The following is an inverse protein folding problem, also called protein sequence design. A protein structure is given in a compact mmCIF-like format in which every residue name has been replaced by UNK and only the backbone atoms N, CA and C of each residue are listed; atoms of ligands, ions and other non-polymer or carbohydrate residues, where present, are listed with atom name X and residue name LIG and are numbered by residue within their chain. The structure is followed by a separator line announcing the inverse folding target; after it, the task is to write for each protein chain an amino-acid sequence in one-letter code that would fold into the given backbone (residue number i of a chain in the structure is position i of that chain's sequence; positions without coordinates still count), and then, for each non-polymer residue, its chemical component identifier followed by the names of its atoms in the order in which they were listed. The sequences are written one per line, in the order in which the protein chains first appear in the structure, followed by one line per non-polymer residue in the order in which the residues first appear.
data_IF_659817378664
#
_entry.id   IF_659817378664
#
_cell.length_a   1.000
_cell.length_b   1.000
_cell.length_c   1.000
_cell.angle_alpha   90.00
_cell.angle_beta   90.00
_cell.angle_gamma   90.00
#
_symmetry.space_group_name_H-M   'P 1'
#
loop_
_entity.id
_entity.type
_entity.pdbx_description
1 polymer ?
#
# COMPACT_ATOMS: atom_id res chain seq x y z
N UNK A 1 0.80 -27.74 1.11
CA UNK A 1 0.74 -26.57 2.13
C UNK A 1 1.60 -25.34 1.02
N UNK A 2 2.70 -25.52 0.79
CA UNK A 2 3.37 -24.26 0.08
C UNK A 2 2.70 -23.84 -1.05
N UNK A 3 1.44 -24.87 -1.54
CA UNK A 3 0.61 -24.33 -3.29
C UNK A 3 -0.88 -23.27 -2.60
N UNK A 4 -1.12 -23.97 -0.98
CA UNK A 4 -2.29 -23.40 -0.81
C UNK A 4 -2.22 -21.84 -0.08
N UNK A 5 -0.99 -22.06 0.60
CA UNK A 5 -0.60 -20.70 1.11
C UNK A 5 -0.15 -19.75 0.72
N UNK A 6 0.11 -19.36 -0.73
CA UNK A 6 0.31 -18.91 -1.78
C UNK A 6 -1.00 -18.36 -1.84
N UNK A 7 -1.84 -18.67 -2.41
CA UNK A 7 -3.35 -18.77 -2.69
C UNK A 7 -3.93 -17.63 -1.80
N UNK A 8 -3.67 -18.27 -0.65
CA UNK A 8 -4.74 -17.47 0.45
C UNK A 8 -3.57 -15.89 0.58
N UNK A 9 -2.02 -16.04 0.72
CA UNK A 9 -1.54 -14.27 0.74
C UNK A 9 -2.16 -14.24 -0.55
N UNK A 10 -2.02 -14.17 -1.69
CA UNK A 10 -2.39 -13.83 -2.96
C UNK A 10 -3.98 -13.09 -2.75
N UNK A 11 -4.84 -13.78 -2.10
CA UNK A 11 -6.04 -13.39 -1.56
C UNK A 11 -6.59 -12.59 -0.86
N UNK A 12 -5.61 -12.49 0.15
CA UNK A 12 -5.68 -11.14 0.71
C UNK A 12 -4.66 -9.81 0.91
N UNK A 13 -3.89 -10.23 0.00
CA UNK A 13 -2.96 -8.85 -0.39
C UNK A 13 -4.24 -7.91 -0.73
N UNK A 14 -4.76 -7.92 -1.50
CA UNK A 14 -6.17 -6.84 -2.17
C UNK A 14 -6.47 -6.03 -0.82
N UNK A 15 -6.86 -7.00 -0.02
CA UNK A 15 -7.77 -6.57 1.04
C UNK A 15 -6.95 -5.78 2.07
N UNK A 16 -5.95 -5.17 2.16
CA UNK A 16 -4.80 -4.41 2.76
C UNK A 16 -4.86 -3.08 3.04
N UNK A 17 -5.83 -2.58 4.11
CA UNK A 17 -6.22 -1.18 4.32
C UNK A 17 -4.42 -0.39 4.38
N UNK A 18 -4.34 0.09 3.72
CA UNK A 18 -3.06 1.31 3.77
C UNK A 18 -3.12 2.57 4.51
N UNK A 19 -1.85 2.51 5.14
CA UNK A 19 -2.46 4.24 6.58
C UNK A 19 -2.59 5.13 6.28
N UNK A 20 -3.19 6.34 6.46
CA UNK A 20 -2.74 8.20 6.12
C UNK A 20 -1.87 8.08 6.17
N UNK A 21 -0.71 8.64 5.52
CA UNK A 21 0.64 9.34 5.48
C UNK A 21 0.36 10.88 6.02
N UNK A 22 0.63 11.62 6.61
CA UNK A 22 0.67 12.88 6.94
C UNK A 22 2.38 13.70 7.05
N UNK A 23 3.05 14.52 6.10
CA UNK A 23 3.89 15.01 5.86
C UNK A 23 3.77 16.32 6.20
N UNK A 24 4.27 17.58 7.11
CA UNK A 24 4.32 18.48 7.25
C UNK A 24 5.73 19.33 6.48
N UNK A 25 5.19 19.98 5.63
CA UNK A 25 6.22 20.90 4.67
C UNK A 25 6.77 22.26 5.19
N UNK A 26 7.43 22.84 4.56
CA UNK A 26 7.39 24.28 4.72
C UNK A 26 6.69 24.89 4.38
N UNK A 27 5.67 25.30 3.34
CA UNK A 27 4.27 25.68 3.25
C UNK A 27 2.89 25.01 3.48
N UNK A 28 2.83 23.87 4.38
CA UNK A 28 1.65 23.51 4.84
C UNK A 28 1.65 22.26 4.97
N UNK A 29 0.60 21.37 5.12
CA UNK A 29 0.66 19.91 5.39
C UNK A 29 0.31 19.12 4.21
N UNK A 30 0.62 17.91 3.66
CA UNK A 30 0.60 17.13 2.33
C UNK A 30 0.01 15.69 3.46
N UNK A 31 -1.54 15.26 2.94
CA UNK A 31 -2.15 13.94 3.50
C UNK A 31 -2.40 13.27 1.81
N UNK A 32 -2.04 11.96 2.65
CA UNK A 32 -2.42 11.42 1.59
C UNK A 32 -3.25 9.81 2.38
N UNK A 33 -5.13 9.80 1.68
CA UNK A 33 -5.71 9.29 2.49
C UNK A 33 -6.57 8.59 1.41
N UNK A 34 -7.45 7.20 1.73
CA UNK A 34 -8.46 6.32 1.24
C UNK A 34 -6.92 5.70 -0.02
N UNK A 35 -6.03 5.61 0.29
CA UNK A 35 -5.01 4.63 -0.29
C UNK A 35 -5.67 2.80 -0.37
N UNK A 36 -5.79 2.28 -1.57
CA UNK A 36 -6.40 1.15 -1.47
C UNK A 36 -5.67 0.48 -2.78
N UNK A 37 -5.06 -0.72 -2.54
CA UNK A 37 -4.00 -1.33 -3.31
C UNK A 37 -5.11 -1.78 -4.99
N UNK A 38 -4.73 -0.95 -5.90
CA UNK A 38 -5.57 -1.35 -6.72
C UNK A 38 -5.10 -2.55 -7.74
N UNK A 39 -3.92 -2.87 -8.21
CA UNK A 39 -3.41 -4.30 -8.47
C UNK A 39 -2.00 -4.85 -7.43
N UNK A 40 -1.99 -6.20 -7.85
CA UNK A 40 -0.81 -7.05 -7.09
C UNK A 40 -0.61 -7.85 -8.43
N UNK A 41 0.71 -7.59 -7.92
CA UNK A 41 1.66 -9.25 -9.18
C UNK A 41 2.21 -10.01 -7.74
N UNK A 42 1.74 -11.63 -7.76
CA UNK A 42 2.26 -12.46 -6.68
C UNK A 42 3.58 -12.55 -6.57
N UNK A 43 4.63 -13.13 -5.83
CA UNK A 43 5.79 -13.28 -5.89
C UNK A 43 6.41 -14.30 -6.71
N UNK A 44 7.32 -13.88 -7.74
CA UNK A 44 7.80 -14.82 -8.89
C UNK A 44 8.93 -16.04 -8.39
N UNK A 45 9.32 -15.62 -6.85
CA UNK A 45 10.29 -16.21 -6.02
C UNK A 45 9.31 -16.60 -4.85
N UNK A 46 9.35 -18.04 -4.14
CA UNK A 46 8.67 -18.44 -3.28
C UNK A 46 9.32 -19.47 -2.05
N UNK A 47 9.86 -19.62 -1.03
CA UNK A 47 9.97 -20.92 -0.67
C UNK A 47 9.52 -21.42 0.79
N UNK A 48 9.19 -22.31 0.85
CA UNK A 48 8.79 -22.93 2.12
C UNK A 48 9.70 -23.78 3.05
N UNK A 49 10.18 -23.42 4.15
CA UNK A 49 11.38 -24.03 5.04
C UNK A 49 10.63 -24.69 6.19
N UNK A 50 10.55 -25.54 6.70
CA UNK A 50 10.74 -26.05 7.55
C UNK A 50 11.77 -25.44 8.99
N UNK A 51 11.59 -24.93 10.09
CA UNK A 51 12.40 -24.34 11.10
C UNK A 51 12.22 -24.79 12.33
N UNK A 52 12.86 -25.20 13.06
CA UNK A 52 12.75 -26.73 13.82
C UNK A 52 11.77 -26.12 15.14
N UNK A 53 11.98 -26.97 16.07
CA UNK A 53 10.90 -28.29 15.53
C UNK A 53 9.10 -27.24 15.84
N UNK A 54 8.35 -27.70 14.36
CA UNK A 54 7.21 -27.29 14.22
C UNK A 54 6.68 -25.41 13.89
N UNK A 55 8.46 -25.15 13.46
CA UNK A 55 7.25 -23.53 12.63
C UNK A 55 7.90 -23.97 11.42
N UNK A 56 7.30 -22.70 10.78
CA UNK A 56 7.40 -22.99 8.79
C UNK A 56 7.87 -21.53 8.61
N UNK A 57 8.95 -21.17 7.63
CA UNK A 57 9.18 -20.16 7.66
C UNK A 57 8.70 -20.32 5.78
N UNK A 58 8.00 -19.37 5.45
CA UNK A 58 7.42 -18.74 4.26
C UNK A 58 8.63 -17.14 3.67
N UNK A 59 9.08 -17.53 2.85
CA UNK A 59 10.18 -16.61 2.12
C UNK A 59 9.12 -16.15 0.87
N UNK A 60 8.57 -15.11 0.56
CA UNK A 60 8.38 -14.22 -0.50
C UNK A 60 9.42 -13.15 -1.02
N UNK A 61 10.01 -13.12 -2.36
CA UNK A 61 10.29 -12.08 -2.56
C UNK A 61 9.77 -11.61 -4.18
N UNK A 62 9.88 -10.27 -4.72
CA UNK A 62 9.91 -10.05 -5.86
C UNK A 62 8.00 -9.75 -6.36
N UNK A 63 7.64 -9.67 -5.42
CA UNK A 63 5.75 -9.16 -5.22
C UNK A 63 5.96 -7.53 -5.65
N UNK A 64 5.12 -6.92 -6.06
CA UNK A 64 4.74 -5.81 -7.04
C UNK A 64 3.35 -5.01 -6.46
N UNK A 65 3.70 -4.36 -5.69
CA UNK A 65 1.55 -3.43 -5.38
C UNK A 65 2.02 -2.54 -6.21
N UNK A 66 0.48 -2.00 -6.75
CA UNK A 66 0.39 -1.04 -6.83
C UNK A 66 -1.05 0.07 -6.47
N UNK A 67 -0.99 0.98 -5.92
CA UNK A 67 -1.71 1.97 -4.80
C UNK A 67 -2.33 3.09 -5.81
N UNK A 68 -3.27 3.17 -5.06
CA UNK A 68 -4.18 4.61 -5.96
C UNK A 68 -4.74 5.46 -4.74
N UNK A 69 -4.40 6.31 -4.77
CA UNK A 69 -5.00 7.70 -3.72
C UNK A 69 -6.25 8.83 -3.77
N UNK A 70 -6.24 9.10 -3.69
CA UNK A 70 -6.90 10.27 -3.73
C UNK A 70 -5.54 11.34 -2.72
N UNK A 71 -5.07 12.86 -3.43
CA UNK A 71 -4.39 13.46 -2.79
C UNK A 71 -4.97 14.46 -2.67
N UNK A 72 -4.52 15.35 -1.62
CA UNK A 72 -5.55 16.52 -1.08
C UNK A 72 -3.99 17.61 -0.54
N UNK A 73 -3.86 18.82 -1.00
CA UNK A 73 -3.12 19.85 -0.97
C UNK A 73 -3.72 20.93 0.28
N UNK A 74 -3.37 20.90 1.32
CA UNK A 74 -3.80 21.94 1.82
C UNK A 74 -3.41 23.17 1.87
N UNK A 75 -4.43 24.38 1.44
CA UNK A 75 -4.55 25.81 1.91
C UNK A 75 -4.00 26.74 -0.05
N UNK A 76 -2.91 26.32 -0.84
CA UNK A 76 -2.40 27.19 -1.14
C UNK A 76 -3.41 27.37 -2.94
N UNK A 77 -4.44 26.04 -2.65
CA UNK A 77 -5.24 25.97 -4.21
C UNK A 77 -6.47 26.46 -3.32
N UNK A 78 -6.84 26.30 -2.45
CA UNK A 78 -8.23 27.24 -2.05
C UNK A 78 -8.02 28.93 -2.27
N UNK A 79 -7.20 29.25 -1.96
CA UNK A 79 -6.95 30.63 -2.24
C UNK A 79 -6.69 31.17 -3.96
N UNK A 80 -5.96 30.16 -4.51
CA UNK A 80 -6.22 30.09 -6.05
C UNK A 80 -6.94 30.03 -6.15
N UNK A 81 -8.47 29.40 -6.19
CA UNK A 81 -9.54 28.97 -6.76
C UNK A 81 -10.63 30.05 -6.17
N UNK A 82 -10.41 30.88 -4.86
CA UNK A 82 -10.75 32.09 -4.57
C UNK A 82 -10.85 33.18 -4.99
N UNK A 83 -9.30 33.47 -5.86
CA UNK A 83 -8.70 34.53 -6.74
C UNK A 83 -9.63 34.62 -7.97
N UNK A 84 -9.75 32.94 -8.35
CA UNK A 84 -9.70 32.70 -10.10
C UNK A 84 -11.78 32.90 -10.11
N UNK A 85 -12.40 33.16 -8.70
CA UNK A 85 -13.66 33.17 -9.35
C UNK A 85 -14.35 34.95 -8.90
N UNK A 86 -12.70 35.72 -8.20
CA UNK A 86 -13.40 36.78 -7.95
C UNK A 86 -13.43 38.07 -8.89
#
# INVERSE_FOLDING_TARGET
MREIGIKVVNEQILHLSLPTIRERIENGEVSIYGAHISKYWPPQEYSLDLIEPNMFQWAMSKMHIREKKDTWKSELEKEKQQELLA
#
